data_IF_820856892666
#
_entry.id   IF_820856892666
#
_cell.length_a   1.000
_cell.length_b   1.000
_cell.length_c   1.000
_cell.angle_alpha   90.00
_cell.angle_beta   90.00
_cell.angle_gamma   90.00
#
_symmetry.space_group_name_H-M   'P 1'
#
loop_
_entity.id
_entity.type
_entity.pdbx_description
1 polymer ?
#
# COMPACT_ATOMS: atom_id res chain seq x y z
N UNK A 1 14.82 9.10 -13.99
CA UNK A 1 13.90 7.93 -14.47
C UNK A 1 14.84 6.48 -14.69
N UNK A 2 16.14 7.05 -15.48
CA UNK A 2 16.99 5.42 -15.21
C UNK A 2 17.14 4.95 -14.23
N UNK A 3 17.33 5.43 -12.86
CA UNK A 3 17.59 4.37 -11.26
C UNK A 3 16.15 3.71 -11.33
N UNK A 4 15.23 4.34 -11.58
CA UNK A 4 13.70 3.56 -11.52
C UNK A 4 13.96 1.95 -12.42
N UNK A 5 14.19 2.52 -13.55
CA UNK A 5 14.11 1.45 -14.26
C UNK A 5 14.98 0.43 -14.01
N UNK A 6 15.99 0.78 -13.69
CA UNK A 6 17.80 0.26 -12.84
C UNK A 6 17.15 -0.96 -12.14
N UNK A 7 16.01 -0.61 -11.04
CA UNK A 7 15.82 -1.17 -10.01
C UNK A 7 14.22 -1.91 -9.82
N UNK A 8 13.44 -1.42 -10.81
CA UNK A 8 12.16 -2.52 -11.21
C UNK A 8 11.87 -3.18 -12.36
N UNK A 9 13.35 -3.26 -13.12
CA UNK A 9 13.95 -3.83 -14.69
C UNK A 9 12.52 -3.21 -15.46
N UNK A 10 13.33 -3.55 -16.83
CA UNK A 10 12.96 -2.46 -18.04
C UNK A 10 11.57 -3.36 -18.37
N UNK A 11 11.22 -4.74 -17.95
CA UNK A 11 10.12 -5.39 -18.82
C UNK A 11 9.16 -4.92 -17.65
N UNK A 12 8.77 -4.59 -16.14
CA UNK A 12 8.06 -3.98 -15.49
C UNK A 12 7.93 -2.66 -15.21
N UNK A 13 6.59 -1.97 -16.35
CA UNK A 13 6.24 -0.20 -16.07
C UNK A 13 5.44 0.13 -14.88
N UNK A 14 5.95 -1.06 -13.79
CA UNK A 14 5.30 -0.85 -12.62
C UNK A 14 5.68 0.38 -12.21
N UNK A 15 4.93 1.50 -10.81
CA UNK A 15 4.76 2.62 -11.28
C UNK A 15 4.23 2.71 -9.56
N UNK A 16 4.45 3.63 -8.45
CA UNK A 16 3.67 3.91 -7.11
C UNK A 16 2.70 4.60 -7.79
N UNK A 17 1.77 3.94 -6.63
CA UNK A 17 0.26 4.62 -7.52
C UNK A 17 -0.07 5.82 -6.27
N UNK A 18 -0.46 7.38 -6.67
CA UNK A 18 -1.05 8.29 -5.79
C UNK A 18 -1.77 8.16 -5.06
N UNK A 19 -1.32 7.86 -3.60
CA UNK A 19 -2.54 8.32 -2.68
C UNK A 19 -3.21 9.38 -2.84
N UNK A 20 -3.97 9.58 -3.02
CA UNK A 20 -5.22 10.52 -3.13
C UNK A 20 -5.85 10.70 -1.71
N UNK A 21 -5.47 12.53 -1.06
CA UNK A 21 -6.60 13.11 0.05
C UNK A 21 -8.18 12.24 0.38
N UNK A 22 -8.53 12.17 -0.79
CA UNK A 22 -10.22 11.97 -0.69
C UNK A 22 -10.75 10.81 -0.89
N UNK A 23 -10.34 9.82 -0.90
CA UNK A 23 -10.40 8.40 -1.94
C UNK A 23 -9.89 7.05 -1.09
N UNK A 24 -10.49 6.40 -0.20
CA UNK A 24 -10.55 5.82 0.67
C UNK A 24 -9.86 4.49 0.01
N UNK A 25 -10.28 4.28 -1.15
CA UNK A 25 -9.74 2.93 -2.32
C UNK A 25 -7.87 3.41 -3.18
N UNK A 26 -7.78 4.75 -3.10
CA UNK A 26 -7.02 4.83 -3.51
C UNK A 26 -5.62 4.86 -2.52
N UNK A 27 -6.29 5.35 -1.65
CA UNK A 27 -4.50 4.83 -0.22
C UNK A 27 -4.77 2.90 -0.36
N UNK A 28 -6.20 1.99 -0.41
CA UNK A 28 -5.79 0.89 -0.45
C UNK A 28 -4.86 0.45 -1.61
N UNK A 29 -5.48 1.16 -2.53
CA UNK A 29 -4.68 0.52 -3.71
C UNK A 29 -3.19 1.19 -3.88
N UNK A 30 -2.70 2.32 -3.33
CA UNK A 30 -1.34 2.30 -2.84
C UNK A 30 -0.74 1.90 -2.55
N UNK A 31 -1.39 0.97 -0.78
CA UNK A 31 -1.03 -0.05 0.20
C UNK A 31 -0.60 -1.15 -0.75
N UNK A 32 -1.54 -1.78 -1.62
CA UNK A 32 -1.23 -2.94 -2.01
C UNK A 32 -0.60 -2.63 -3.33
N UNK A 33 -0.03 -1.78 -4.10
CA UNK A 33 0.58 -1.99 -4.50
C UNK A 33 2.42 -2.15 -4.14
N UNK A 34 2.20 -1.14 -2.99
CA UNK A 34 3.78 -1.25 -2.21
C UNK A 34 3.66 -2.73 -1.44
N UNK A 35 2.83 -3.14 -0.89
CA UNK A 35 3.43 -4.66 -0.17
C UNK A 35 2.52 -5.85 -0.57
N UNK A 36 1.74 -5.52 -2.03
CA UNK A 36 1.67 -6.65 -2.41
C UNK A 36 -0.05 -6.74 -1.97
N UNK A 37 -1.10 -7.05 -3.21
CA UNK A 37 -1.86 -7.90 -3.01
C UNK A 37 -2.49 -8.84 -2.39
N UNK A 38 -3.85 -8.98 -0.98
CA UNK A 38 -4.14 -10.32 -0.71
C UNK A 38 -4.05 -11.28 -2.18
N UNK A 39 -4.78 -10.81 -3.28
CA UNK A 39 -5.51 -11.28 -4.62
C UNK A 39 -4.04 -11.62 -5.41
N UNK A 40 -3.59 -10.73 -5.55
CA UNK A 40 -2.30 -11.36 -6.35
C UNK A 40 -1.22 -11.57 -5.95
N UNK A 41 -0.91 -11.87 -4.48
CA UNK A 41 0.26 -12.35 -3.79
C UNK A 41 1.41 -11.27 -3.72
N UNK A 42 2.71 -11.71 -3.23
CA UNK A 42 3.58 -10.71 -2.77
C UNK A 42 4.51 -10.19 -4.23
N UNK A 43 4.47 -11.08 -5.05
CA UNK A 43 5.21 -11.14 -6.49
C UNK A 43 4.47 -10.12 -7.40
N UNK A 44 3.66 -8.86 -7.32
CA UNK A 44 3.47 -7.79 -7.49
C UNK A 44 4.07 -6.85 -6.84
N UNK A 45 3.93 -7.01 -5.50
CA UNK A 45 4.73 -5.66 -4.57
C UNK A 45 5.82 -5.25 -4.94
N UNK A 46 5.60 -4.35 -4.44
CA UNK A 46 6.75 -3.02 -5.46
C UNK A 46 7.48 -2.57 -3.72
N UNK A 47 7.53 -3.16 -2.91
CA UNK A 47 8.42 -3.21 -1.20
C UNK A 47 9.96 -2.94 -1.45
N UNK A 48 10.12 -4.24 -2.27
CA UNK A 48 11.92 -4.45 -2.44
C UNK A 48 12.28 -3.28 -3.23
N UNK A 49 11.60 -3.27 -3.97
CA UNK A 49 12.09 -2.37 -5.12
C UNK A 49 12.57 -1.20 -4.99
N UNK A 50 11.52 -0.34 -3.81
CA UNK A 50 11.44 0.87 -3.37
C UNK A 50 12.36 1.03 -2.47
N UNK A 51 13.29 -0.26 -1.44
CA UNK A 51 13.97 -0.11 -0.34
C UNK A 51 15.54 -0.08 -1.24
N UNK A 52 15.41 -0.98 -2.55
CA UNK A 52 16.92 -1.00 -3.32
C UNK A 52 16.76 0.30 -3.81
N UNK A 53 15.58 0.54 -4.18
CA UNK A 53 16.50 2.54 -5.36
C UNK A 53 16.48 3.24 -3.84
N UNK A 54 16.50 3.53 -2.82
CA UNK A 54 16.45 4.23 -2.04
C UNK A 54 17.67 4.06 -1.56
N UNK A 55 17.93 2.64 -0.93
CA UNK A 55 19.82 2.31 -0.89
C UNK A 55 20.69 3.18 -1.87
N UNK A 56 19.72 3.07 -3.52
CA UNK A 56 20.97 3.23 -4.71
C UNK A 56 21.10 4.65 -4.65
N UNK A 57 20.09 5.28 -4.50
CA UNK A 57 20.34 7.19 -4.03
C UNK A 57 20.96 7.35 -3.14
N UNK A 58 21.13 6.85 -1.17
CA UNK A 58 21.38 7.23 -0.67
C UNK A 58 23.38 6.60 -0.76
N UNK A 59 23.67 5.39 -2.25
CA UNK A 59 24.91 5.26 -1.47
C UNK A 59 25.53 6.05 -2.80
N UNK A 60 24.80 6.99 -3.99
CA UNK A 60 25.57 7.75 -5.02
C UNK A 60 25.42 8.42 -4.81
N UNK A 61 27.25 9.55 -5.00
CA UNK A 61 27.28 10.49 -5.01
C UNK A 61 27.17 11.27 -6.05
N UNK A 62 26.27 10.60 -7.05
CA UNK A 62 25.58 11.61 -7.95
C UNK A 62 24.32 12.62 -7.20
N UNK A 63 23.86 12.42 -6.17
CA UNK A 63 22.93 13.22 -5.55
C UNK A 63 23.35 13.89 -4.89
N UNK A 64 22.76 14.96 -3.98
CA UNK A 64 23.40 15.98 -2.96
C UNK A 64 22.88 15.25 -2.01
N UNK A 65 23.99 15.92 -0.82
CA UNK A 65 23.63 15.21 0.82
C UNK A 65 23.05 15.36 0.78
N UNK A 66 21.55 16.51 1.11
CA UNK A 66 20.23 16.40 1.00
C UNK A 66 19.25 15.16 0.70
N UNK A 67 19.44 15.04 -0.48
CA UNK A 67 18.67 13.77 -1.36
C UNK A 67 19.35 12.42 -0.42
N UNK A 68 20.35 12.31 -0.30
CA UNK A 68 21.14 11.03 -0.08
C UNK A 68 20.26 10.95 1.60
N UNK A 69 20.69 11.94 2.88
CA UNK A 69 19.78 12.05 4.00
C UNK A 69 18.69 11.57 3.54
N UNK A 70 17.41 12.12 2.70
CA UNK A 70 16.25 11.70 2.95
C UNK A 70 15.88 10.63 2.32
N UNK A 71 16.86 9.84 1.56
CA UNK A 71 16.21 8.79 1.37
C UNK A 71 16.81 7.69 2.27
N UNK A 72 17.63 7.63 2.98
CA UNK A 72 18.11 7.26 4.42
C UNK A 72 17.21 7.20 5.29
N UNK A 73 16.53 8.41 5.49
CA UNK A 73 15.62 8.54 6.42
C UNK A 73 13.94 7.80 6.35
N UNK A 74 13.91 7.67 4.70
CA UNK A 74 12.40 7.09 3.92
C UNK A 74 12.69 5.52 4.12
N UNK A 75 13.94 5.16 3.99
CA UNK A 75 14.52 3.52 3.99
C UNK A 75 14.20 3.03 5.74
N UNK A 76 15.53 3.88 6.79
CA UNK A 76 14.88 3.62 7.40
C UNK A 76 13.20 3.39 8.40
N UNK A 77 12.66 4.44 7.87
CA UNK A 77 11.38 4.45 8.54
C UNK A 77 10.73 3.36 7.74
N UNK A 78 10.71 3.04 6.44
CA UNK A 78 10.22 2.14 5.62
C UNK A 78 10.54 0.35 5.93
N UNK A 79 11.72 0.41 7.08
CA UNK A 79 12.26 -1.17 7.03
C UNK A 79 11.64 -1.31 8.73
N UNK A 80 11.01 -0.31 9.76
CA UNK A 80 10.43 -0.22 11.04
C UNK A 80 9.31 -1.42 11.01
N UNK A 81 9.73 -1.90 12.30
CA UNK A 81 8.57 -2.78 12.44
C UNK A 81 7.38 -2.61 12.41
N UNK A 82 7.04 -1.22 13.24
CA UNK A 82 5.67 -0.64 13.67
C UNK A 82 5.39 -0.39 12.06
N UNK A 83 6.08 0.42 11.34
CA UNK A 83 5.51 0.77 9.82
C UNK A 83 5.22 -0.56 9.43
N UNK A 84 5.87 -1.41 9.16
CA UNK A 84 5.38 -2.70 8.45
C UNK A 84 3.92 -3.53 8.83
N UNK A 85 4.33 -3.39 10.49
CA UNK A 85 2.97 -3.81 11.34
C UNK A 85 1.98 -3.23 10.80
N UNK A 86 1.49 -1.70 10.67
CA UNK A 86 0.65 -1.06 10.68
C UNK A 86 -0.07 -0.86 9.08
N UNK A 87 1.30 -1.72 8.33
CA UNK A 87 0.21 -1.40 6.59
C UNK A 87 -0.22 -2.52 6.75
N UNK A 88 -0.12 -3.51 7.10
CA UNK A 88 -0.49 -5.13 7.08
C UNK A 88 -1.89 -4.72 8.04
N UNK A 89 -1.81 -4.15 9.30
CA UNK A 89 -2.97 -3.92 9.40
C UNK A 89 -3.92 -2.98 9.22
N UNK A 90 -3.91 -2.05 7.95
CA UNK A 90 -4.25 -1.32 7.50
C UNK A 90 -5.21 -2.45 5.78
N UNK A 91 -4.23 -2.95 5.22
CA UNK A 91 -4.40 -4.05 4.54
C UNK A 91 -5.73 -4.40 5.26
N UNK A 92 -5.51 -5.43 6.35
CA UNK A 92 -6.91 -6.18 6.73
C UNK A 92 -7.85 -5.64 6.69
N UNK A 93 -7.58 -3.85 7.27
CA UNK A 93 -9.23 -3.20 7.21
C UNK A 93 -9.50 -3.11 5.69
N UNK A 94 -8.95 -2.77 5.00
CA UNK A 94 -9.21 -2.89 3.72
C UNK A 94 -9.86 -3.68 2.92
N UNK A 95 -9.54 -5.19 3.65
CA UNK A 95 -10.28 -6.39 3.15
C UNK A 95 -11.47 -6.70 3.84
N UNK A 96 -11.68 -6.14 4.43
CA UNK A 96 -13.09 -6.24 4.95
C UNK A 96 -14.39 -5.02 4.43
N UNK A 97 -13.34 -3.49 5.08
CA UNK A 97 -14.17 -2.63 4.36
C UNK A 97 -14.60 -2.53 3.14
N UNK A 98 -13.33 -2.47 1.96
CA UNK A 98 -13.46 -2.11 0.91
C UNK A 98 -14.72 -2.51 0.01
N UNK A 99 -15.13 -4.32 -0.13
CA UNK A 99 -15.83 -5.34 -0.41
C UNK A 99 -17.53 -4.25 0.15
N UNK A 100 -17.77 -4.00 1.64
CA UNK A 100 -18.42 -3.47 2.10
C UNK A 100 -19.13 -1.69 1.45
N UNK A 101 -17.75 -1.10 1.36
CA UNK A 101 -17.88 0.07 0.78
C UNK A 101 -18.38 0.18 -0.76
N UNK A 102 -17.93 -0.89 -1.49
CA UNK A 102 -18.37 -0.71 -3.00
C UNK A 102 -19.89 -1.12 -3.23
N UNK A 103 -20.35 -2.22 -2.22
CA UNK A 103 -22.14 -2.98 -1.81
C UNK A 103 -22.84 -1.42 -1.52
N UNK A 104 -22.19 -0.93 -0.80
CA UNK A 104 -23.07 0.88 -0.03
C UNK A 104 -23.04 1.60 -0.96
N UNK A 105 -22.22 1.51 -2.19
CA UNK A 105 -22.33 2.61 -2.63
C UNK A 105 -23.19 2.23 -4.10
N UNK A 106 -23.79 0.83 -4.47
CA UNK A 106 -24.59 0.18 -6.00
C UNK A 106 -26.03 1.20 -5.76
N UNK A 107 -26.17 0.64 -6.80
CA UNK A 107 -27.86 1.64 -6.71
C UNK A 107 -28.70 0.10 -6.50
N UNK A 108 -30.10 0.45 -6.09
CA UNK A 108 -30.95 -0.78 -5.59
C UNK A 108 -30.81 -1.52 -4.33
N UNK A 109 -29.96 -1.23 -3.40
CA UNK A 109 -29.32 -1.67 -2.30
C UNK A 109 -30.55 -2.38 -1.03
N UNK A 110 -30.46 -3.46 -0.78
CA UNK A 110 -30.91 -4.49 0.13
C UNK A 110 -30.46 -3.51 1.55
N UNK A 111 -31.80 -2.92 2.04
CA UNK A 111 -31.77 -2.60 3.32
C UNK A 111 -30.98 -4.10 4.00
N UNK A 112 -31.75 -4.77 4.36
CA UNK A 112 -31.55 -6.22 5.49
C UNK A 112 -29.96 -6.60 5.23
N UNK A 113 -30.37 -7.15 3.39
CA UNK A 113 -28.49 -7.54 3.37
C UNK A 113 -27.30 -6.36 3.97
N UNK A 114 -27.62 -4.99 3.70
CA UNK A 114 -26.66 -3.74 4.30
C UNK A 114 -26.34 -3.96 5.47
N UNK A 115 -27.32 -4.09 6.59
CA UNK A 115 -27.41 -4.24 8.00
C UNK A 115 -26.45 -5.68 8.17
N UNK A 116 -26.91 -6.81 7.80
CA UNK A 116 -26.21 -7.58 7.68
C UNK A 116 -24.60 -7.76 7.55
N UNK A 117 -24.59 -6.81 6.35
CA UNK A 117 -22.94 -7.19 6.39
C UNK A 117 -21.90 -5.65 6.82
N UNK A 118 -22.69 -4.97 7.62
CA UNK A 118 -22.05 -4.10 8.08
C UNK A 118 -21.65 -5.03 9.64
N UNK A 119 -22.91 -5.78 10.04
CA UNK A 119 -22.61 -6.22 11.53
C UNK A 119 -21.44 -6.83 11.23
N UNK A 120 -21.71 -8.21 9.57
CA UNK A 120 -19.80 -8.88 9.74
C UNK A 120 -18.95 -8.32 9.85
N UNK A 121 -19.18 -7.10 9.04
CA UNK A 121 -17.80 -6.01 9.01
C UNK A 121 -17.34 -5.80 10.28
N UNK A 122 -18.33 -4.88 11.33
CA UNK A 122 -17.64 -4.91 12.36
C UNK A 122 -17.34 -6.08 13.10
N UNK A 123 -17.82 -7.21 13.38
CA UNK A 123 -17.90 -8.69 14.15
C UNK A 123 -16.10 -8.97 13.82
N UNK A 124 -15.69 -8.86 12.50
CA UNK A 124 -14.26 -9.30 11.85
C UNK A 124 -13.49 -8.15 12.05
N UNK A 125 -13.74 -6.35 11.91
CA UNK A 125 -13.08 -5.86 12.80
C UNK A 125 -12.37 -6.14 14.29
N UNK A 126 -13.20 -6.07 14.83
CA UNK A 126 -13.15 -6.21 16.63
C UNK A 126 -11.73 -7.14 16.76
N UNK A 127 -11.73 -8.19 15.92
CA UNK A 127 -11.34 -9.61 15.69
C UNK A 127 -9.42 -9.18 15.26
N UNK A 128 -9.53 -8.47 14.35
CA UNK A 128 -7.99 -7.75 14.04
C UNK A 128 -7.08 -7.04 15.34
N UNK A 129 -7.40 -6.78 16.45
CA UNK A 129 -6.85 -6.30 17.91
C UNK A 129 -6.08 -7.92 18.39
#
# INVERSE_FOLDING_TARGET
>A
MSLWKNAVGEKEQRRLQKARDTRWWDKESALNNIFGSPIDGFNSAMYVCIISALYKIETSDKFSSNIRLKAKCLKTELLKYSTILTAFIYQRIFEITGPLSKYLQTSGIDLIKSQELVNDALKRLIIIQ
#
